data_IF_781265601907
#
_entry.id   IF_781265601907
#
_cell.length_a   1.000
_cell.length_b   1.000
_cell.length_c   1.000
_cell.angle_alpha   90.00
_cell.angle_beta   90.00
_cell.angle_gamma   90.00
#
_symmetry.space_group_name_H-M   'P 1'
#
loop_
_entity.id
_entity.type
_entity.pdbx_description
1 polymer ?
#
# COMPACT_ATOMS: atom_id res chain seq x y z
N UNK A 1 26.16 -32.69 15.30
CA UNK A 1 25.97 -30.99 15.20
C UNK A 1 24.69 -30.47 15.37
N UNK A 2 23.90 -30.31 16.56
CA UNK A 2 23.26 -29.35 16.87
C UNK A 2 23.21 -28.53 16.31
N UNK A 3 22.31 -28.37 15.26
CA UNK A 3 21.35 -27.55 14.21
C UNK A 3 20.30 -26.52 14.86
N UNK A 4 20.83 -25.85 15.98
CA UNK A 4 19.46 -24.98 16.45
C UNK A 4 18.51 -24.62 15.27
N UNK A 5 17.54 -24.91 15.67
CA UNK A 5 15.96 -24.58 15.36
C UNK A 5 16.04 -22.99 15.29
N UNK A 6 17.08 -22.32 14.34
CA UNK A 6 16.73 -20.78 14.23
C UNK A 6 15.33 -20.43 13.85
N UNK A 7 14.49 -19.99 15.19
CA UNK A 7 13.19 -19.65 14.50
C UNK A 7 13.33 -18.49 12.97
N UNK A 8 12.12 -18.68 11.94
CA UNK A 8 12.22 -17.88 10.94
C UNK A 8 11.95 -16.53 11.10
N UNK A 9 12.60 -15.58 10.65
CA UNK A 9 12.63 -14.18 11.00
C UNK A 9 11.20 -13.56 9.96
N UNK A 10 10.28 -12.86 11.27
CA UNK A 10 9.02 -12.69 10.44
C UNK A 10 8.76 -11.60 9.70
N UNK A 11 9.33 -10.16 10.16
CA UNK A 11 9.24 -9.02 9.62
C UNK A 11 10.89 -8.99 8.89
N UNK A 12 10.60 -8.71 7.73
CA UNK A 12 11.60 -8.60 6.30
C UNK A 12 10.88 -7.50 5.22
N UNK A 13 11.94 -6.76 4.52
CA UNK A 13 11.41 -6.38 3.78
C UNK A 13 10.39 -7.05 2.36
N UNK A 14 9.69 -6.88 2.20
CA UNK A 14 8.70 -6.90 0.81
C UNK A 14 9.66 -8.00 -0.14
N UNK A 15 10.64 -6.67 -0.45
CA UNK A 15 11.54 -7.12 -1.58
C UNK A 15 12.42 -9.12 -1.15
N UNK A 16 12.32 -8.92 0.10
CA UNK A 16 13.59 -10.17 0.60
C UNK A 16 12.20 -11.10 -0.10
N UNK A 17 10.68 -10.86 0.98
CA UNK A 17 10.10 -12.19 0.79
C UNK A 17 9.44 -12.45 -0.86
N UNK A 18 9.46 -11.55 -1.60
CA UNK A 18 9.31 -12.13 -2.92
C UNK A 18 10.60 -12.80 -3.47
N UNK A 19 11.43 -12.25 -3.28
CA UNK A 19 12.42 -13.21 -3.43
C UNK A 19 12.68 -14.61 -3.11
N UNK A 20 12.44 -14.37 -1.53
CA UNK A 20 12.24 -16.25 -1.25
C UNK A 20 11.01 -16.66 -1.66
N UNK A 21 9.71 -16.13 -2.07
CA UNK A 21 8.74 -16.75 -2.58
C UNK A 21 9.04 -17.51 -3.78
N UNK A 22 9.85 -16.92 -4.55
CA UNK A 22 10.47 -17.08 -5.97
C UNK A 22 11.54 -18.07 -5.89
N UNK A 23 12.14 -17.97 -5.52
CA UNK A 23 13.22 -18.92 -4.77
C UNK A 23 12.52 -20.30 -3.97
N UNK A 24 11.29 -20.47 -3.55
CA UNK A 24 10.53 -21.69 -3.33
C UNK A 24 10.74 -22.00 -1.88
N UNK A 25 11.75 -21.24 -1.43
CA UNK A 25 12.45 -21.19 0.37
C UNK A 25 12.01 -20.71 0.91
N UNK A 26 10.35 -19.81 1.09
CA UNK A 26 9.75 -18.75 1.90
C UNK A 26 8.99 -20.05 3.15
N UNK A 27 9.13 -19.56 4.48
CA UNK A 27 8.37 -19.96 5.20
C UNK A 27 6.90 -19.36 5.51
N UNK A 28 7.17 -18.87 4.84
CA UNK A 28 5.12 -18.13 5.36
C UNK A 28 4.41 -17.81 4.04
N UNK A 29 3.28 -18.30 4.19
CA UNK A 29 2.23 -18.63 3.34
C UNK A 29 1.44 -16.79 2.58
N UNK A 30 1.04 -16.72 1.61
CA UNK A 30 0.84 -15.47 0.91
C UNK A 30 -0.22 -15.02 1.76
N UNK A 31 -1.29 -16.00 2.21
CA UNK A 31 -2.59 -15.43 3.02
C UNK A 31 -2.00 -14.95 4.48
N UNK A 32 -1.41 -15.19 4.93
CA UNK A 32 -0.81 -14.74 6.23
C UNK A 32 0.30 -13.65 6.34
N UNK A 33 0.91 -13.00 5.35
CA UNK A 33 1.24 -11.78 5.24
C UNK A 33 0.90 -10.45 5.24
N UNK A 34 0.96 -9.65 6.51
CA UNK A 34 0.67 -8.89 6.44
C UNK A 34 1.73 -7.47 5.80
N UNK A 35 1.08 -6.88 4.55
CA UNK A 35 1.87 -6.11 3.87
C UNK A 35 0.59 -4.69 3.72
N UNK A 36 0.32 -4.08 4.64
CA UNK A 36 -0.39 -2.89 4.76
C UNK A 36 0.46 -1.93 4.08
N UNK A 37 -0.28 -0.90 2.67
CA UNK A 37 -0.04 -0.42 1.90
C UNK A 37 -0.90 0.90 1.95
N UNK A 38 0.02 2.17 2.30
CA UNK A 38 -0.70 3.42 2.28
C UNK A 38 -1.35 3.78 1.13
N UNK A 39 -2.55 4.15 1.24
CA UNK A 39 -3.81 4.34 -0.18
C UNK A 39 -3.90 5.98 -0.66
N UNK A 40 -4.10 6.23 -1.51
CA UNK A 40 -5.04 7.54 -1.59
C UNK A 40 -5.91 7.32 -3.30
N UNK A 41 -7.41 8.03 -2.23
CA UNK A 41 -8.20 7.53 -3.52
C UNK A 41 -8.90 9.31 -3.87
N UNK A 42 -8.78 9.38 -4.88
CA UNK A 42 -9.27 10.93 -5.45
C UNK A 42 -10.74 10.38 -5.53
N UNK A 43 -11.53 10.96 -4.79
CA UNK A 43 -13.20 10.93 -5.02
C UNK A 43 -13.84 12.21 -6.09
N UNK A 44 -14.68 11.47 -6.75
CA UNK A 44 -15.23 12.34 -7.95
C UNK A 44 -15.43 13.88 -7.46
N UNK A 45 -14.26 14.56 -8.81
CA UNK A 45 -13.92 15.75 -8.78
C UNK A 45 -14.85 16.80 -9.52
N UNK A 46 -14.80 17.79 -9.20
CA UNK A 46 -15.16 19.32 -10.04
C UNK A 46 -14.49 19.14 -10.65
N UNK A 47 -14.65 19.36 -12.19
CA UNK A 47 -13.70 20.07 -13.14
C UNK A 47 -13.18 21.60 -12.45
N UNK A 48 -12.09 22.19 -12.66
CA UNK A 48 -11.78 23.66 -12.78
C UNK A 48 -12.53 24.61 -13.60
N UNK A 49 -13.19 25.64 -13.27
CA UNK A 49 -14.10 26.32 -13.66
C UNK A 49 -13.91 27.81 -13.65
N UNK A 50 -13.89 28.62 -15.08
CA UNK A 50 -13.77 29.83 -14.23
C UNK A 50 -15.22 30.49 -15.15
N UNK A 51 -16.04 30.03 -15.20
CA UNK A 51 -17.28 29.99 -16.13
C UNK A 51 -18.12 31.55 -15.27
N UNK A 52 -18.57 32.67 -15.65
CA UNK A 52 -19.19 33.50 -15.61
C UNK A 52 -20.78 33.01 -15.08
N UNK A 53 -21.26 33.35 -14.11
CA UNK A 53 -22.49 32.94 -12.92
C UNK A 53 -22.88 31.80 -12.21
N UNK A 54 -21.43 30.86 -12.60
CA UNK A 54 -21.61 29.85 -11.92
C UNK A 54 -20.06 29.71 -10.97
N UNK A 55 -20.30 29.49 -9.68
CA UNK A 55 -19.07 29.83 -8.33
C UNK A 55 -17.87 29.39 -9.64
N UNK A 56 -17.05 29.84 -9.21
CA UNK A 56 -15.50 29.35 -9.76
C UNK A 56 -15.03 28.52 -8.74
N UNK A 57 -14.29 27.31 -9.63
CA UNK A 57 -13.71 26.15 -9.36
C UNK A 57 -12.10 26.03 -9.38
N UNK A 58 -11.54 26.07 -8.45
CA UNK A 58 -10.01 27.07 -8.61
C UNK A 58 -9.11 25.54 -7.98
N UNK A 59 -9.73 24.50 -7.25
CA UNK A 59 -8.97 23.45 -6.72
C UNK A 59 -9.26 22.38 -6.88
N UNK A 60 -8.75 21.24 -7.60
CA UNK A 60 -8.96 19.45 -8.25
C UNK A 60 -7.57 18.70 -8.29
N UNK A 61 -7.99 17.77 -6.99
CA UNK A 61 -9.03 17.08 -6.95
C UNK A 61 -9.64 18.40 -5.86
N UNK A 62 -11.07 18.01 -5.37
CA UNK A 62 -11.60 18.86 -3.85
C UNK A 62 -11.11 17.57 -2.80
N UNK A 63 -11.16 16.44 -2.98
CA UNK A 63 -10.98 15.67 -1.62
C UNK A 63 -10.78 14.44 -2.33
N UNK A 64 -9.93 13.60 -1.33
CA UNK A 64 -8.73 12.90 -1.55
C UNK A 64 -9.41 11.72 0.13
N UNK A 65 -9.36 10.79 -0.14
CA UNK A 65 -9.51 9.89 0.75
C UNK A 65 -8.09 8.92 1.35
N UNK A 66 -7.35 8.90 2.38
CA UNK A 66 -5.90 8.91 2.68
C UNK A 66 -6.34 7.93 3.96
N UNK A 67 -5.69 6.75 3.10
CA UNK A 67 -5.67 5.56 4.02
C UNK A 67 -4.10 5.23 4.80
N UNK A 68 -3.91 5.65 6.25
CA UNK A 68 -2.54 5.49 6.27
C UNK A 68 -1.90 3.50 7.02
N UNK A 69 -1.29 3.06 6.58
CA UNK A 69 -0.21 2.04 7.24
C UNK A 69 -0.11 2.39 9.16
N UNK A 70 -1.22 1.54 9.90
CA UNK A 70 -0.64 1.90 11.54
C UNK A 70 0.63 1.40 11.49
#
# INVERSE_FOLDING_TARGET
>A
ATNELELPVRCIPRELYENRTKAGSNWCSGAQVINDVSTIEVQPAIPLSSVKGKPPVQVEPQRVKLKLRK
#
